data_IF_221401275256
#
_entry.id   IF_221401275256
#
_cell.length_a   1.000
_cell.length_b   1.000
_cell.length_c   1.000
_cell.angle_alpha   90.00
_cell.angle_beta   90.00
_cell.angle_gamma   90.00
#
_symmetry.space_group_name_H-M   'P 1'
#
loop_
_entity.id
_entity.type
_entity.pdbx_description
1 polymer ?
#
# COMPACT_ATOMS: atom_id res chain seq x y z
N UNK A 1 0.12 48.44 -6.09
CA UNK A 1 -1.16 47.42 -6.22
C UNK A 1 -0.27 46.15 -5.86
N UNK A 2 -0.15 45.23 -4.87
CA UNK A 2 0.83 44.27 -5.18
C UNK A 2 -0.33 43.24 -4.95
N UNK A 3 -0.23 42.77 -6.14
CA UNK A 3 -1.28 41.04 -6.42
C UNK A 3 -1.55 40.20 -5.24
N UNK A 4 -1.71 39.78 -4.12
CA UNK A 4 -1.39 38.37 -3.33
C UNK A 4 -1.41 37.36 -3.97
N UNK A 5 -0.14 37.02 -4.19
CA UNK A 5 0.44 35.14 -4.32
C UNK A 5 0.11 34.43 -3.34
N UNK A 6 -1.33 33.57 -3.92
CA UNK A 6 -1.71 32.44 -2.98
C UNK A 6 -0.94 31.04 -3.55
N UNK A 7 -0.25 30.71 -2.27
CA UNK A 7 0.62 29.34 -1.80
C UNK A 7 -0.18 28.29 -2.33
N UNK A 8 1.04 27.36 -3.47
CA UNK A 8 0.53 26.17 -4.06
C UNK A 8 0.29 25.55 -2.75
N UNK A 9 -0.62 24.35 -3.37
CA UNK A 9 -1.24 23.44 -2.28
C UNK A 9 0.17 22.89 -1.87
N UNK A 10 0.58 22.14 -0.46
CA UNK A 10 1.75 21.61 -0.15
C UNK A 10 1.70 20.24 -0.95
N UNK A 11 2.46 19.53 -1.07
CA UNK A 11 3.00 17.83 -1.85
C UNK A 11 2.58 17.02 -0.81
N UNK A 12 2.07 16.02 -2.07
CA UNK A 12 1.77 14.46 -1.30
C UNK A 12 2.41 13.60 -0.08
N UNK A 13 2.69 13.79 1.01
CA UNK A 13 3.03 12.70 1.81
C UNK A 13 2.34 11.23 1.63
N UNK A 14 3.31 10.72 0.30
CA UNK A 14 2.95 8.95 0.27
C UNK A 14 4.30 7.97 0.48
N UNK A 15 4.23 7.40 1.25
CA UNK A 15 5.18 6.34 1.88
C UNK A 15 4.71 5.20 1.12
N UNK A 16 5.63 4.63 0.63
CA UNK A 16 5.73 3.14 0.02
C UNK A 16 5.47 2.21 0.88
N UNK A 17 4.46 1.80 1.31
CA UNK A 17 4.57 0.49 2.08
C UNK A 17 3.51 -0.33 1.91
N UNK A 18 3.56 -1.75 2.40
CA UNK A 18 3.02 -3.07 2.53
C UNK A 18 3.55 -4.22 3.39
N UNK A 19 2.80 -4.93 3.91
CA UNK A 19 3.18 -5.67 4.96
C UNK A 19 2.55 -6.83 4.75
N UNK A 20 2.93 -8.26 5.41
CA UNK A 20 2.78 -9.67 5.55
C UNK A 20 1.13 -9.86 5.37
N UNK A 21 0.43 -8.94 5.19
CA UNK A 21 -1.34 -9.82 5.33
C UNK A 21 -1.48 -8.16 4.10
N UNK A 22 -2.87 -8.44 4.00
CA UNK A 22 -4.16 -7.25 3.78
C UNK A 22 -4.38 -6.61 4.90
N UNK A 23 -4.39 -7.29 5.89
CA UNK A 23 -4.93 -6.67 7.59
C UNK A 23 -3.79 -5.92 8.37
N UNK A 24 -2.72 -6.56 8.05
CA UNK A 24 -1.41 -5.34 8.60
C UNK A 24 -0.99 -4.72 7.88
N UNK A 25 -1.29 -4.71 6.67
CA UNK A 25 -1.14 -3.43 5.51
C UNK A 25 -2.28 -2.68 5.61
N UNK A 26 -3.37 -2.92 6.06
CA UNK A 26 -4.42 -1.76 6.77
C UNK A 26 -4.11 -1.30 7.75
N UNK A 27 -3.69 -2.22 8.73
CA UNK A 27 -3.62 -0.77 10.17
C UNK A 27 -1.67 -0.03 10.06
N UNK A 28 -0.98 -0.85 9.26
CA UNK A 28 -0.06 0.19 8.80
C UNK A 28 -0.54 1.21 8.12
N UNK A 29 -1.39 1.27 7.15
CA UNK A 29 -2.07 2.44 6.16
C UNK A 29 -2.59 3.43 7.22
N UNK A 30 -3.39 3.07 8.02
CA UNK A 30 -4.30 4.06 9.13
C UNK A 30 -3.65 4.61 10.04
N UNK A 31 -2.28 4.05 10.57
CA UNK A 31 -1.16 4.23 11.54
C UNK A 31 -0.50 5.66 11.03
N UNK A 32 0.30 5.06 9.72
CA UNK A 32 0.67 6.03 8.95
C UNK A 32 -0.07 7.43 8.87
N UNK A 33 -1.32 7.29 8.13
CA UNK A 33 -2.49 8.14 7.88
C UNK A 33 -2.55 9.20 9.46
N UNK A 34 -2.94 8.72 10.27
CA UNK A 34 -2.71 8.91 11.67
C UNK A 34 -1.80 9.71 12.19
N UNK A 35 -0.45 9.78 11.63
CA UNK A 35 0.66 10.42 11.54
C UNK A 35 0.83 11.45 11.17
N UNK A 36 0.00 11.66 9.98
CA UNK A 36 -0.13 13.00 9.21
C UNK A 36 0.55 12.80 7.44
N UNK A 37 0.37 11.14 7.47
CA UNK A 37 0.29 10.94 6.13
C UNK A 37 -0.76 11.36 4.98
N UNK A 38 -0.94 11.74 3.62
CA UNK A 38 -1.40 12.44 3.40
C UNK A 38 -1.49 11.87 1.39
N UNK A 39 -1.60 10.22 1.52
CA UNK A 39 -1.93 9.65 0.54
C UNK A 39 -0.97 8.44 0.82
N UNK A 40 -1.75 6.99 -0.12
CA UNK A 40 -1.17 5.51 0.02
C UNK A 40 -0.60 5.63 -0.75
N UNK A 41 0.51 4.17 -0.75
CA UNK A 41 1.25 3.88 -1.78
C UNK A 41 1.28 2.44 -1.16
N UNK A 42 0.50 1.46 -2.01
CA UNK A 42 0.92 -0.03 -2.14
C UNK A 42 2.21 -0.57 -2.65
N UNK A 43 2.74 -1.21 -1.44
CA UNK A 43 3.59 -2.41 -2.15
C UNK A 43 3.19 -3.81 -2.21
N UNK A 44 3.08 -4.47 -3.21
CA UNK A 44 2.47 -6.01 -3.60
C UNK A 44 4.09 -6.73 -2.96
N UNK A 45 3.62 -7.86 -2.92
CA UNK A 45 4.44 -9.20 -2.54
C UNK A 45 4.95 -9.82 -4.27
N UNK A 46 5.90 -10.29 -4.40
CA UNK A 46 6.50 -10.67 -5.72
C UNK A 46 5.23 -11.86 -6.21
N UNK A 47 4.82 -12.48 -5.93
CA UNK A 47 3.40 -13.36 -6.11
C UNK A 47 2.43 -11.99 -7.00
N UNK A 48 2.02 -11.10 -6.41
CA UNK A 48 0.94 -10.31 -6.59
C UNK A 48 1.49 -9.59 -8.29
N UNK A 49 3.14 -9.21 -7.42
CA UNK A 49 3.71 -8.20 -9.29
C UNK A 49 3.68 -9.26 -10.06
N UNK A 50 4.12 -10.63 -10.13
CA UNK A 50 4.42 -11.17 -11.18
C UNK A 50 2.95 -12.56 -12.21
N UNK A 51 1.99 -12.33 -11.45
CA UNK A 51 0.47 -12.89 -11.58
C UNK A 51 0.22 -14.26 -11.16
N UNK A 52 1.20 -14.54 -9.78
CA UNK A 52 0.53 -15.95 -9.09
C UNK A 52 -0.22 -15.56 -8.42
N UNK A 53 -0.78 -16.31 -7.68
CA UNK A 53 -1.90 -16.99 -7.05
C UNK A 53 -1.04 -17.14 -5.53
N UNK A 54 -1.52 -17.28 -4.39
CA UNK A 54 -0.35 -17.39 -3.12
C UNK A 54 -0.45 -18.82 -2.82
N UNK A 55 -1.32 -19.84 -3.63
CA UNK A 55 -1.23 -21.40 -3.85
C UNK A 55 -0.32 -21.83 -5.07
N UNK A 56 -0.14 -20.85 -5.58
CA UNK A 56 0.68 -21.35 -6.69
C UNK A 56 1.86 -21.87 -6.44
N UNK A 57 2.75 -23.37 -6.53
CA UNK A 57 3.86 -23.87 -6.12
C UNK A 57 4.75 -22.71 -6.31
N UNK A 58 5.08 -22.05 -7.32
CA UNK A 58 6.08 -20.86 -7.41
C UNK A 58 6.15 -19.67 -6.94
N UNK A 59 4.68 -19.89 -6.09
CA UNK A 59 4.56 -18.62 -5.09
C UNK A 59 4.97 -18.88 -4.01
N UNK A 60 5.29 -20.27 -3.31
CA UNK A 60 6.21 -20.86 -2.33
C UNK A 60 7.23 -19.70 -1.89
N UNK A 61 7.30 -19.12 -0.49
CA UNK A 61 8.45 -18.55 -0.20
C UNK A 61 8.61 -17.20 -0.14
N UNK A 62 7.92 -16.40 -1.44
CA UNK A 62 7.41 -15.19 -1.65
C UNK A 62 6.46 -14.69 -1.15
N UNK A 63 5.40 -15.41 -0.89
CA UNK A 63 3.67 -15.00 -0.23
C UNK A 63 4.20 -13.78 0.85
N UNK A 64 4.05 -12.57 0.92
CA UNK A 64 3.91 -11.78 1.88
C UNK A 64 5.10 -10.95 2.54
N UNK A 65 6.13 -11.62 1.55
CA UNK A 65 7.33 -11.36 2.11
C UNK A 65 7.91 -10.04 1.86
N UNK A 66 7.75 -9.16 0.69
CA UNK A 66 8.02 -7.70 0.04
C UNK A 66 6.76 -6.94 0.25
N UNK A 67 5.96 -7.27 0.39
CA UNK A 67 4.75 -6.58 0.33
C UNK A 67 3.49 -7.19 0.87
N UNK A 68 2.33 -6.78 0.48
CA UNK A 68 0.99 -6.98 0.83
C UNK A 68 0.65 -8.51 -0.56
N UNK A 69 0.37 -9.39 0.27
CA UNK A 69 -0.18 -10.55 -1.17
C UNK A 69 -1.76 -9.98 -1.39
N UNK A 70 -2.07 -10.30 -2.57
CA UNK A 70 -3.61 -9.86 -3.25
C UNK A 70 -3.81 -11.14 -4.03
N UNK A 71 -4.46 -12.07 -4.12
CA UNK A 71 -5.09 -12.89 -4.29
C UNK A 71 -6.52 -13.20 -5.05
N UNK A 72 -7.51 -12.15 -4.54
CA UNK A 72 -8.74 -12.21 -4.71
C UNK A 72 -9.41 -10.63 -4.25
N UNK A 73 -10.40 -10.22 -4.81
CA UNK A 73 -10.84 -9.07 -4.43
C UNK A 73 -11.66 -9.00 -2.85
N UNK A 74 -11.59 -9.73 -2.01
CA UNK A 74 -11.27 -10.25 -0.31
C UNK A 74 -10.07 -9.55 0.26
N UNK A 75 -9.20 -9.64 -0.78
CA UNK A 75 -8.24 -9.21 0.11
C UNK A 75 -7.97 -7.83 -0.33
N UNK A 76 -8.14 -7.73 -1.51
CA UNK A 76 -8.36 -5.72 -1.53
C UNK A 76 -9.44 -5.18 -0.34
N UNK A 77 -10.62 -5.75 -0.41
CA UNK A 77 -11.56 -5.48 0.92
C UNK A 77 -10.53 -5.55 2.01
N UNK A 78 -10.37 -5.88 2.70
CA UNK A 78 -9.64 -6.32 3.71
C UNK A 78 -8.40 -4.97 3.95
N UNK A 79 -7.61 -4.55 2.85
CA UNK A 79 -6.78 -3.92 2.62
C UNK A 79 -7.13 -2.42 3.16
N UNK A 80 -8.57 -2.19 2.71
CA UNK A 80 -8.97 -0.42 2.60
C UNK A 80 -9.85 -1.08 4.02
#
# INVERSE_FOLDING_TARGET
MVVPVNRDRPWVMRTYSGHSSAAASNELYRLNLSKGQTGLSVAFDLPTQTGYDSDDPLARGEVGKVGVPISHIGDMERLF
#
